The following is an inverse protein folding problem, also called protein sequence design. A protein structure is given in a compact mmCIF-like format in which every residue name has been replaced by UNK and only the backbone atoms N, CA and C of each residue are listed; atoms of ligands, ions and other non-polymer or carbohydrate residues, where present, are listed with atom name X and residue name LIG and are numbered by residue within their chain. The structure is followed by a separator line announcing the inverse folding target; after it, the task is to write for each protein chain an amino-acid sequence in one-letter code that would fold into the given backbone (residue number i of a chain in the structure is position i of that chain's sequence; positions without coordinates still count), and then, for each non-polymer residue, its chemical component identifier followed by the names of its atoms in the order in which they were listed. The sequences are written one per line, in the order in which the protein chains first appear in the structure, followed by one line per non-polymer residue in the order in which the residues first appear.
data_IF_901208228082
#
_entry.id   IF_901208228082
#
_cell.length_a   1.000
_cell.length_b   1.000
_cell.length_c   1.000
_cell.angle_alpha   90.00
_cell.angle_beta   90.00
_cell.angle_gamma   90.00
#
_symmetry.space_group_name_H-M   'P 1'
#
loop_
_entity.id
_entity.type
_entity.pdbx_description
1 polymer ?
#
# COMPACT_ATOMS: atom_id res chain seq x y z
N UNK A 1 55.33 -25.20 -52.74
CA UNK A 1 54.73 -24.29 -51.93
C UNK A 1 53.88 -24.89 -50.83
N UNK A 2 54.88 -26.07 -49.80
CA UNK A 2 53.44 -26.58 -49.29
C UNK A 2 54.30 -27.03 -47.49
N UNK A 3 55.67 -25.84 -47.24
CA UNK A 3 55.93 -25.77 -46.11
C UNK A 3 56.00 -25.92 -44.80
N UNK A 4 55.06 -25.13 -44.76
CA UNK A 4 54.87 -24.33 -43.56
C UNK A 4 53.47 -24.61 -42.80
N UNK A 5 52.38 -24.99 -43.43
CA UNK A 5 51.21 -25.99 -43.41
C UNK A 5 51.05 -26.70 -42.16
N UNK A 6 52.51 -27.81 -42.68
CA UNK A 6 53.06 -28.97 -41.36
C UNK A 6 53.72 -28.71 -40.15
N UNK A 7 54.51 -27.51 -40.12
CA UNK A 7 55.47 -27.28 -38.99
C UNK A 7 54.19 -26.63 -37.67
N UNK A 8 53.15 -26.21 -38.56
CA UNK A 8 52.20 -25.71 -37.74
C UNK A 8 50.97 -26.71 -36.97
N UNK A 9 50.58 -27.84 -38.07
CA UNK A 9 50.37 -28.90 -37.89
C UNK A 9 50.55 -30.12 -37.24
N UNK A 10 52.15 -30.47 -36.83
CA UNK A 10 52.96 -31.10 -36.13
C UNK A 10 52.73 -30.33 -35.04
N UNK A 11 52.88 -29.51 -34.63
CA UNK A 11 53.27 -28.27 -33.24
C UNK A 11 52.36 -28.06 -32.34
N UNK A 12 50.98 -28.27 -33.13
CA UNK A 12 49.47 -28.74 -32.52
C UNK A 12 49.33 -29.90 -32.13
N UNK A 13 49.60 -31.23 -32.57
CA UNK A 13 49.79 -32.68 -32.79
C UNK A 13 50.41 -32.99 -31.37
N UNK A 14 51.65 -32.26 -31.13
CA UNK A 14 52.07 -32.69 -29.70
C UNK A 14 51.98 -31.80 -28.91
N UNK A 15 51.19 -30.84 -28.74
CA UNK A 15 50.48 -30.26 -27.56
C UNK A 15 49.04 -30.70 -27.37
N UNK A 16 48.65 -31.47 -28.22
CA UNK A 16 47.18 -32.50 -27.63
C UNK A 16 47.73 -33.62 -27.04
N UNK A 17 48.63 -33.68 -26.52
CA UNK A 17 49.12 -34.70 -25.79
C UNK A 17 49.32 -34.16 -24.61
N UNK A 18 49.74 -32.78 -24.52
CA UNK A 18 49.91 -32.36 -23.43
C UNK A 18 48.50 -32.19 -22.15
N UNK A 19 48.49 -32.68 -21.59
CA UNK A 19 47.54 -33.07 -20.15
C UNK A 19 47.26 -31.27 -19.72
N UNK A 20 47.45 -30.42 -20.11
CA UNK A 20 47.35 -28.74 -19.75
C UNK A 20 47.15 -28.46 -20.81
N UNK A 21 47.34 -28.81 -22.35
CA UNK A 21 46.14 -28.38 -23.39
C UNK A 21 45.24 -28.82 -23.12
N UNK A 22 45.10 -30.04 -23.18
CA UNK A 22 43.72 -30.79 -22.83
C UNK A 22 43.04 -29.79 -21.95
N UNK A 23 43.29 -30.22 -20.88
CA UNK A 23 42.79 -29.28 -19.70
C UNK A 23 42.25 -28.14 -20.46
N UNK A 24 42.77 -27.26 -20.98
CA UNK A 24 42.79 -25.76 -21.16
C UNK A 24 41.25 -26.17 -22.84
N UNK A 25 41.66 -27.05 -23.12
CA UNK A 25 40.45 -27.28 -24.30
C UNK A 25 38.86 -27.58 -23.88
N UNK A 26 39.56 -28.64 -22.56
CA UNK A 26 38.33 -29.05 -21.88
C UNK A 26 37.37 -27.64 -21.30
N UNK A 27 38.18 -27.00 -20.30
CA UNK A 27 37.76 -25.73 -19.69
C UNK A 27 37.24 -24.68 -20.83
N UNK A 28 37.31 -24.72 -22.10
CA UNK A 28 36.87 -23.81 -22.66
C UNK A 28 35.68 -24.44 -23.59
N UNK A 29 35.39 -25.93 -23.58
CA UNK A 29 34.10 -26.14 -24.47
C UNK A 29 33.36 -26.36 -23.59
N UNK A 30 33.51 -27.38 -22.09
CA UNK A 30 32.57 -27.38 -21.57
C UNK A 30 32.68 -26.62 -20.28
N UNK A 31 33.46 -25.83 -19.59
CA UNK A 31 33.13 -24.74 -18.31
C UNK A 31 32.70 -23.83 -18.52
N UNK A 32 33.51 -22.53 -20.06
CA UNK A 32 33.51 -21.99 -20.05
C UNK A 32 31.64 -21.47 -20.90
N UNK A 33 30.94 -22.17 -21.62
CA UNK A 33 29.61 -21.67 -21.51
C UNK A 33 28.79 -22.08 -20.33
N UNK A 34 29.05 -22.37 -19.44
CA UNK A 34 28.50 -22.84 -18.17
C UNK A 34 28.18 -21.71 -17.35
N UNK A 35 29.82 -21.06 -17.14
CA UNK A 35 30.16 -19.73 -16.72
C UNK A 35 29.45 -18.45 -17.00
N UNK A 36 29.57 -18.27 -18.78
CA UNK A 36 29.06 -17.61 -19.32
C UNK A 36 27.17 -17.32 -18.98
N UNK A 37 26.72 -18.51 -18.90
CA UNK A 37 25.73 -18.61 -19.12
C UNK A 37 25.15 -18.19 -17.66
N UNK A 38 26.18 -18.89 -16.51
CA UNK A 38 25.52 -17.68 -15.18
C UNK A 38 25.67 -16.81 -14.79
N UNK A 39 26.60 -16.19 -15.54
CA UNK A 39 27.49 -14.85 -15.33
C UNK A 39 25.88 -13.92 -15.89
N UNK A 40 25.57 -14.14 -17.58
CA UNK A 40 24.96 -13.93 -17.91
C UNK A 40 22.83 -13.73 -17.26
N UNK A 41 22.37 -14.69 -16.26
CA UNK A 41 21.94 -14.74 -15.63
C UNK A 41 21.68 -14.21 -14.29
N UNK A 42 22.98 -13.96 -13.76
CA UNK A 42 23.57 -12.85 -12.31
C UNK A 42 23.16 -11.73 -13.12
N UNK A 43 23.49 -11.13 -14.04
CA UNK A 43 22.96 -9.94 -14.60
C UNK A 43 21.83 -9.36 -15.24
N UNK A 44 21.27 -10.64 -15.61
CA UNK A 44 19.64 -10.67 -15.86
C UNK A 44 18.61 -10.55 -14.16
N UNK A 45 19.00 -11.08 -13.31
CA UNK A 45 18.70 -10.88 -11.84
C UNK A 45 19.43 -9.76 -11.19
N UNK A 46 20.17 -8.97 -11.41
CA UNK A 46 20.84 -7.56 -10.93
C UNK A 46 19.96 -6.62 -11.75
N UNK A 47 19.36 -6.92 -13.40
CA UNK A 47 18.56 -6.07 -13.95
C UNK A 47 17.37 -5.86 -13.92
N UNK A 48 16.68 -7.18 -12.97
CA UNK A 48 15.00 -7.17 -12.86
C UNK A 48 15.09 -6.35 -11.22
N UNK A 49 15.94 -6.51 -10.16
CA UNK A 49 16.18 -6.55 -9.23
C UNK A 49 16.26 -4.41 -9.30
N UNK A 50 17.29 -3.87 -10.41
CA UNK A 50 17.10 -2.71 -10.55
C UNK A 50 15.74 -1.79 -11.20
N UNK A 51 15.28 -2.92 -12.13
CA UNK A 51 14.02 -2.27 -12.72
C UNK A 51 12.30 -2.24 -11.79
N UNK A 52 12.71 -3.66 -10.91
CA UNK A 52 11.53 -3.55 -9.64
C UNK A 52 11.77 -2.28 -8.79
N UNK A 53 13.00 -1.80 -7.99
CA UNK A 53 13.13 -0.90 -7.32
C UNK A 53 12.86 0.12 -7.60
N UNK A 54 13.74 0.47 -9.31
CA UNK A 54 12.89 2.06 -9.89
C UNK A 54 11.43 2.06 -10.01
N UNK A 55 11.03 0.81 -10.68
CA UNK A 55 9.65 0.90 -10.98
C UNK A 55 8.83 0.79 -9.52
N UNK A 56 8.64 0.70 -8.03
CA UNK A 56 8.41 0.65 -6.75
C UNK A 56 8.58 2.47 -6.12
N UNK A 57 9.95 3.01 -6.37
CA UNK A 57 9.92 4.20 -6.32
C UNK A 57 9.02 5.14 -6.83
N UNK A 58 9.19 4.86 -8.35
CA UNK A 58 7.87 5.69 -9.22
C UNK A 58 7.02 5.67 -8.58
N UNK A 59 6.35 4.12 -8.33
CA UNK A 59 5.13 3.91 -7.86
C UNK A 59 4.50 4.51 -6.64
N UNK A 60 5.43 4.54 -5.80
CA UNK A 60 5.48 5.79 -4.41
C UNK A 60 5.59 6.81 -4.79
N UNK A 61 6.37 7.17 -5.53
CA UNK A 61 5.96 8.79 -5.71
C UNK A 61 4.93 9.08 -6.75
N UNK A 62 4.78 8.77 -7.35
CA UNK A 62 3.26 8.97 -8.25
C UNK A 62 2.29 8.54 -7.08
N UNK A 63 1.81 8.28 -6.17
CA UNK A 63 0.90 7.82 -5.42
C UNK A 63 0.77 8.62 -4.33
N UNK A 64 1.94 9.51 -4.11
CA UNK A 64 1.67 10.58 -2.86
C UNK A 64 1.92 12.09 -3.80
N UNK A 65 2.70 11.99 -4.98
CA UNK A 65 2.46 13.38 -5.74
C UNK A 65 1.92 14.46 -5.36
N UNK A 66 0.40 14.28 -5.50
CA UNK A 66 -0.70 15.57 -5.10
C UNK A 66 -0.33 15.50 -3.88
N UNK A 67 -0.68 14.79 -2.59
CA UNK A 67 -0.35 14.74 -1.85
C UNK A 67 0.54 15.30 -0.86
N UNK A 68 1.43 14.84 -1.06
CA UNK A 68 2.97 15.27 -0.95
C UNK A 68 2.90 16.54 -0.25
N UNK A 69 2.71 17.54 -0.72
CA UNK A 69 3.29 19.23 -0.94
C UNK A 69 2.06 19.62 0.91
N UNK A 70 0.85 18.99 0.75
CA UNK A 70 -0.07 19.15 1.79
C UNK A 70 0.38 18.33 3.03
N UNK A 71 0.91 17.24 2.80
CA UNK A 71 1.40 16.10 4.18
C UNK A 71 2.46 16.68 4.71
N UNK A 72 3.11 17.20 3.87
CA UNK A 72 4.65 17.44 4.34
C UNK A 72 4.93 19.54 4.64
N UNK A 73 3.46 20.18 4.28
CA UNK A 73 3.00 21.26 5.23
C UNK A 73 2.26 21.19 6.69
N UNK A 74 2.38 19.82 7.22
CA UNK A 74 1.87 19.41 8.54
C UNK A 74 2.80 19.25 9.61
N UNK A 75 4.31 19.47 9.28
CA UNK A 75 5.56 19.64 9.98
C UNK A 75 5.47 21.21 10.23
N UNK A 76 4.49 22.01 10.42
CA UNK A 76 4.34 23.28 11.32
C UNK A 76 3.78 23.30 12.58
N UNK A 77 2.55 21.82 12.40
CA UNK A 77 2.14 21.63 13.82
C UNK A 77 3.45 21.13 15.25
N UNK A 78 4.13 21.00 14.57
CA UNK A 78 5.38 20.48 15.58
C UNK A 78 5.90 21.48 16.86
N UNK A 79 6.19 21.71 17.58
CA UNK A 79 6.34 22.68 18.40
C UNK A 79 7.71 22.67 19.04
N UNK A 80 8.76 21.38 18.52
CA UNK A 80 10.00 21.54 18.71
C UNK A 80 10.44 21.98 17.70
N UNK A 81 10.20 22.42 16.28
CA UNK A 81 10.64 23.31 15.44
C UNK A 81 10.04 24.46 15.07
N UNK A 82 9.63 25.18 16.10
CA UNK A 82 9.38 26.55 16.51
C UNK A 82 10.26 27.41 16.68
N UNK A 83 11.02 28.36 15.90
CA UNK A 83 12.22 29.12 16.12
C UNK A 83 11.96 30.04 17.63
N UNK A 84 13.07 30.55 18.28
CA UNK A 84 13.23 31.29 19.35
C UNK A 84 12.56 32.44 18.51
N UNK A 85 12.02 33.70 19.52
CA UNK A 85 11.29 34.54 19.40
C UNK A 85 12.29 35.69 18.57
N UNK A 86 13.34 35.77 19.12
CA UNK A 86 14.10 37.05 18.29
C UNK A 86 14.78 36.38 17.28
N UNK A 87 14.80 35.16 16.98
CA UNK A 87 15.27 34.74 15.29
C UNK A 87 14.28 35.30 14.39
N UNK A 88 15.22 35.89 13.00
CA UNK A 88 14.40 36.38 12.48
C UNK A 88 13.18 35.23 11.52
N UNK A 89 13.45 34.13 11.36
CA UNK A 89 13.18 32.87 11.07
C UNK A 89 11.85 32.62 11.88
N UNK A 90 11.30 33.49 13.07
CA UNK A 90 10.56 33.23 13.60
C UNK A 90 8.82 33.96 12.74
N UNK A 91 9.47 34.79 12.36
CA UNK A 91 8.62 35.59 11.42
C UNK A 91 8.05 35.34 10.23
N UNK A 92 8.86 34.36 9.39
CA UNK A 92 8.69 33.35 8.36
C UNK A 92 8.27 32.42 8.86
N UNK A 93 8.42 31.91 10.02
CA UNK A 93 7.96 30.12 10.48
C UNK A 93 6.22 30.25 9.78
N UNK A 94 6.32 28.35 8.98
CA UNK A 94 5.20 28.59 8.60
C UNK A 94 4.08 29.29 7.80
N UNK A 95 4.83 30.09 7.31
CA UNK A 95 4.04 30.87 6.20
C UNK A 95 3.91 30.06 5.08
N UNK A 96 4.88 29.79 4.41
CA UNK A 96 4.43 28.82 3.07
C UNK A 96 3.73 27.57 3.61
N UNK A 97 3.93 26.88 4.41
CA UNK A 97 3.13 25.64 4.83
C UNK A 97 1.79 26.36 4.98
N UNK A 98 0.99 27.03 5.82
CA UNK A 98 -0.20 26.85 5.71
C UNK A 98 -0.63 27.59 4.92
N UNK A 99 -0.44 28.33 3.95
CA UNK A 99 -0.69 28.87 3.02
C UNK A 99 -0.90 27.62 1.47
N UNK A 100 -0.37 26.14 1.35
CA UNK A 100 -0.12 25.47 1.30
C UNK A 100 -1.74 24.70 1.35
N UNK A 101 -1.77 24.21 2.60
CA UNK A 101 -3.10 23.90 3.88
C UNK A 101 -4.23 24.64 3.88
N UNK A 102 -4.33 26.21 3.58
CA UNK A 102 -5.18 27.04 3.58
C UNK A 102 -5.58 26.67 1.95
N UNK A 103 -5.03 26.54 0.94
CA UNK A 103 -5.20 26.57 -0.69
C UNK A 103 -6.24 25.14 -0.62
N UNK A 104 -5.68 24.03 -0.30
CA UNK A 104 -5.69 23.06 -0.20
C UNK A 104 -7.34 22.55 0.52
N UNK A 105 -7.29 22.96 1.34
CA UNK A 105 -8.91 23.04 2.14
C UNK A 105 -9.87 24.02 1.66
N UNK A 106 -9.87 24.46 0.89
CA UNK A 106 -10.70 25.69 0.50
C UNK A 106 -10.85 25.85 -1.32
N UNK A 107 -9.84 24.53 -2.02
CA UNK A 107 -10.37 24.35 -3.00
C UNK A 107 -11.41 24.33 -3.74
N UNK A 108 -12.14 23.68 -3.03
CA UNK A 108 -13.79 23.27 -3.47
C UNK A 108 -14.63 24.26 -3.01
N UNK A 109 -14.35 25.50 -2.34
CA UNK A 109 -15.21 26.43 -2.27
C UNK A 109 -15.41 27.04 -3.30
N UNK A 110 -16.61 28.15 -3.03
CA UNK A 110 -16.83 29.08 -3.69
C UNK A 110 -15.94 30.49 -3.84
N UNK A 111 -15.77 30.89 -5.01
CA UNK A 111 -14.58 32.34 -5.15
C UNK A 111 -14.60 33.15 -3.72
N UNK A 112 -15.84 33.63 -3.85
CA UNK A 112 -16.11 34.87 -2.74
C UNK A 112 -16.15 34.11 -1.54
N UNK A 113 -15.71 33.14 -0.88
CA UNK A 113 -15.44 32.76 0.88
C UNK A 113 -14.38 32.18 0.69
N UNK A 114 -13.34 31.84 -0.80
CA UNK A 114 -12.09 30.85 -0.73
C UNK A 114 -10.96 32.41 -0.32
N UNK A 115 -11.02 33.16 -0.11
CA UNK A 115 -10.00 33.95 -0.05
C UNK A 115 -9.99 34.54 1.80
N UNK A 116 -11.13 34.81 1.96
CA UNK A 116 -12.01 34.76 3.65
C UNK A 116 -11.26 34.04 4.70
N UNK A 117 -11.59 32.50 4.20
CA UNK A 117 -11.27 31.83 4.86
C UNK A 117 -10.17 31.76 5.38
N UNK A 118 -8.96 31.20 3.72
CA UNK A 118 -7.58 31.16 3.44
C UNK A 118 -7.30 32.36 4.14
N UNK A 119 -7.27 33.60 4.31
CA UNK A 119 -7.30 34.51 5.71
C UNK A 119 -7.27 34.24 7.10
N UNK A 120 -8.67 33.37 7.14
CA UNK A 120 -8.66 33.56 8.79
C UNK A 120 -7.96 32.13 9.43
N UNK A 121 -7.65 30.98 8.33
CA UNK A 121 -6.98 30.15 8.79
C UNK A 121 -5.17 30.64 9.32
N UNK A 122 -4.22 31.23 8.15
CA UNK A 122 -3.66 31.97 8.14
C UNK A 122 -3.49 33.00 9.48
N UNK A 123 -4.14 33.97 9.74
CA UNK A 123 -4.57 34.79 10.87
C UNK A 123 -4.60 33.89 12.33
N UNK A 124 -5.44 32.52 12.41
CA UNK A 124 -5.26 31.79 13.10
C UNK A 124 -3.93 31.33 13.21
N UNK A 125 -3.56 30.82 12.56
CA UNK A 125 -1.30 30.28 12.52
C UNK A 125 -0.67 31.13 13.11
N UNK A 126 -0.79 32.56 12.71
CA UNK A 126 -0.06 33.15 12.92
C UNK A 126 0.15 33.73 14.75
N UNK A 127 -1.48 33.70 15.01
CA UNK A 127 -1.75 33.79 16.64
C UNK A 127 -0.93 32.22 17.33
N UNK A 128 -1.26 30.92 16.84
CA UNK A 128 -1.23 30.16 17.09
C UNK A 128 0.68 29.48 17.68
N UNK A 129 1.23 29.55 16.46
CA UNK A 129 2.84 29.81 16.23
C UNK A 129 3.10 30.42 17.84
N UNK A 130 2.85 31.64 18.28
CA UNK A 130 3.24 32.22 19.91
C UNK A 130 2.64 31.00 20.80
N UNK A 131 1.18 30.42 20.71
CA UNK A 131 0.87 29.24 22.13
C UNK A 131 1.96 28.10 21.74
N UNK A 132 2.08 27.74 20.87
CA UNK A 132 2.67 26.42 20.42
C UNK A 132 4.27 26.81 20.70
N UNK A 133 4.33 28.43 21.23
CA UNK A 133 6.03 28.38 21.45
C UNK A 133 6.16 28.37 23.45
N UNK A 134 4.92 28.87 23.44
CA UNK A 134 4.57 28.47 25.03
C UNK A 134 4.49 27.11 25.58
N UNK A 135 3.87 26.42 24.73
CA UNK A 135 3.56 25.02 24.88
C UNK A 135 4.62 23.69 24.51
N UNK A 136 5.74 24.42 24.27
CA UNK A 136 7.06 23.92 24.04
C UNK A 136 7.67 23.59 25.52
N UNK A 137 7.65 24.49 26.10
CA UNK A 137 7.96 23.93 27.55
C UNK A 137 6.77 23.30 28.86
N UNK A 138 5.71 23.06 28.11
CA UNK A 138 4.79 22.48 28.82
C UNK A 138 4.66 20.81 28.34
N UNK A 139 5.29 20.35 27.15
CA UNK A 139 5.49 19.21 26.76
C UNK A 139 5.82 17.68 27.57
N UNK A 140 4.66 17.17 27.36
CA UNK A 140 5.43 15.88 28.46
C UNK A 140 6.66 15.28 27.92
N UNK A 141 7.17 15.23 28.68
CA UNK A 141 8.83 14.56 28.89
C UNK A 141 8.89 12.99 28.01
N UNK A 142 7.70 12.45 27.65
CA UNK A 142 7.31 11.27 26.69
C UNK A 142 7.52 11.88 25.64
N UNK A 143 7.05 12.75 25.26
CA UNK A 143 6.91 13.18 23.85
C UNK A 143 8.31 13.56 23.28
N UNK A 144 9.51 13.63 24.35
CA UNK A 144 10.68 13.29 23.36
C UNK A 144 11.35 12.39 22.70
N UNK A 145 11.91 12.61 21.67
CA UNK A 145 12.25 11.48 20.91
C UNK A 145 13.34 10.60 21.40
N UNK A 146 14.10 11.52 21.99
CA UNK A 146 15.33 10.52 22.98
C UNK A 146 14.96 9.45 24.20
N UNK A 147 14.15 9.08 24.57
CA UNK A 147 13.99 8.68 25.82
C UNK A 147 12.92 7.21 25.94
N UNK A 148 12.11 6.71 24.60
CA UNK A 148 11.86 5.56 24.54
C UNK A 148 11.28 5.60 23.02
N UNK A 149 10.41 4.60 21.89
CA UNK A 149 9.70 4.59 21.33
C UNK A 149 8.37 4.86 21.41
N UNK A 150 8.24 6.46 21.66
CA UNK A 150 6.97 7.40 21.73
C UNK A 150 6.10 6.40 21.63
N UNK A 151 4.82 6.72 22.51
CA UNK A 151 3.18 6.16 21.79
C UNK A 151 2.60 7.57 21.44
N UNK A 152 3.15 8.75 21.44
CA UNK A 152 2.35 9.99 20.95
C UNK A 152 3.56 10.89 21.28
N UNK A 153 3.58 11.51 19.39
CA UNK A 153 4.77 12.52 18.93
C UNK A 153 4.36 13.91 19.66
N UNK A 154 5.54 14.94 19.73
CA UNK A 154 5.27 16.31 20.05
C UNK A 154 3.46 17.10 19.13
N UNK A 155 3.93 16.82 17.57
CA UNK A 155 2.92 17.23 16.86
C UNK A 155 1.33 16.54 17.21
N UNK A 156 1.16 15.29 17.21
CA UNK A 156 0.08 14.53 17.86
C UNK A 156 -0.58 15.14 19.50
N UNK A 157 0.75 15.55 19.96
CA UNK A 157 0.04 16.19 21.37
C UNK A 157 -0.08 17.85 21.21
N UNK A 158 0.37 18.11 20.18
CA UNK A 158 0.00 19.80 19.73
C UNK A 158 -1.60 19.78 18.94
N UNK A 159 -1.55 18.84 17.79
CA UNK A 159 -3.12 18.53 17.67
C UNK A 159 -4.07 18.21 18.34
N UNK A 160 -4.11 17.43 19.57
CA UNK A 160 -5.19 17.20 20.68
C UNK A 160 -5.25 18.18 21.03
N UNK A 161 -4.32 19.27 21.97
CA UNK A 161 -4.14 20.81 22.16
C UNK A 161 -4.82 21.84 21.65
N UNK A 162 -5.04 21.51 20.00
CA UNK A 162 -5.89 22.58 19.18
C UNK A 162 -6.88 21.89 19.26
N UNK A 163 -7.59 20.61 18.97
CA UNK A 163 -9.16 20.35 19.37
C UNK A 163 -9.35 20.77 20.70
N UNK A 164 -8.85 20.63 21.49
CA UNK A 164 -9.52 21.57 23.28
C UNK A 164 -9.38 22.61 22.86
N UNK A 165 -8.93 23.46 22.31
CA UNK A 165 -9.08 24.86 21.61
C UNK A 165 -9.85 25.39 20.82
N UNK A 166 -10.46 24.17 20.56
CA UNK A 166 -11.52 24.61 18.47
C UNK A 166 -12.62 26.43 18.53
N UNK A 167 -12.68 26.50 20.23
CA UNK A 167 -13.20 28.50 20.30
C UNK A 167 -12.07 29.22 19.40
N UNK A 168 -11.39 28.90 19.89
CA UNK A 168 -9.99 30.16 19.29
C UNK A 168 -9.69 29.71 18.09
N UNK A 169 -9.65 28.73 17.91
CA UNK A 169 -9.15 27.95 16.88
C UNK A 169 -9.54 27.44 15.68
N UNK A 170 -10.99 27.91 15.11
CA UNK A 170 -12.13 26.95 14.85
C UNK A 170 -12.11 26.31 13.77
N UNK A 171 -10.99 26.99 12.07
CA UNK A 171 -10.65 26.85 11.22
C UNK A 171 -9.57 25.73 11.63
N UNK A 172 -8.45 25.91 12.18
CA UNK A 172 -7.05 25.19 12.16
C UNK A 172 -7.53 23.74 12.74
N UNK A 173 -8.62 23.74 14.32
CA UNK A 173 -9.20 23.19 14.85
C UNK A 173 -9.57 21.59 13.93
N UNK A 174 -10.69 22.09 12.87
CA UNK A 174 -10.96 21.64 11.65
C UNK A 174 -9.87 20.94 10.79
N UNK A 175 -8.71 21.41 10.76
CA UNK A 175 -7.19 21.04 10.12
C UNK A 175 -7.02 19.66 10.46
N UNK A 176 -6.46 20.33 12.16
CA UNK A 176 -6.35 19.31 13.18
C UNK A 176 -6.86 17.98 13.00
N UNK A 177 -8.42 17.58 13.20
CA UNK A 177 -9.04 17.12 13.51
C UNK A 177 -9.15 15.95 12.33
N UNK A 178 -9.14 16.55 11.06
CA UNK A 178 -8.87 15.99 9.77
C UNK A 178 -7.29 15.01 9.77
N UNK A 179 -5.95 15.73 9.97
CA UNK A 179 -4.74 15.49 10.26
C UNK A 179 -4.55 14.21 11.51
N UNK A 180 -5.23 14.19 12.71
CA UNK A 180 -5.47 12.89 13.46
C UNK A 180 -6.47 12.15 12.73
N UNK A 181 -7.26 11.82 11.97
CA UNK A 181 -8.02 10.81 11.76
C UNK A 181 -7.39 10.52 10.51
N UNK A 182 -6.47 11.45 9.70
CA UNK A 182 -5.85 10.31 8.78
C UNK A 182 -4.68 9.41 8.61
N UNK A 183 -5.32 7.96 7.87
CA UNK A 183 -4.49 6.71 8.23
C UNK A 183 -3.43 7.32 7.72
N UNK A 184 -2.24 7.27 9.05
CA UNK A 184 -0.61 7.02 8.22
C UNK A 184 -0.04 5.11 7.86
N UNK A 185 -1.32 4.40 8.28
CA UNK A 185 -0.39 3.45 7.79
C UNK A 185 -1.24 1.97 7.22
N UNK A 186 -1.40 1.75 6.64
CA UNK A 186 -2.02 0.02 6.21
C UNK A 186 -2.96 -0.78 6.60
N UNK A 187 -2.41 -0.78 8.25
CA UNK A 187 -2.92 -1.49 8.99
C UNK A 187 -4.46 -1.57 9.17
N UNK A 188 -5.51 -0.63 8.55
CA UNK A 188 -6.44 -0.63 8.41
C UNK A 188 -6.81 -1.38 7.13
N UNK A 189 -6.63 -1.50 5.69
CA UNK A 189 -6.36 -2.27 4.73
C UNK A 189 -6.49 -3.86 5.18
N UNK A 190 -4.70 -4.18 6.00
CA UNK A 190 -4.76 -5.52 6.21
C UNK A 190 -5.70 -6.18 6.80
N UNK A 191 -6.36 -5.54 8.36
CA UNK A 191 -6.85 -5.90 8.72
C UNK A 191 -8.62 -6.33 7.63
N UNK A 192 -8.64 -5.79 6.87
CA UNK A 192 -9.60 -5.67 5.84
C UNK A 192 -9.45 -7.15 5.13
N UNK A 193 -7.88 -6.88 4.54
CA UNK A 193 -7.96 -8.38 3.91
C UNK A 193 -7.67 -9.72 5.10
N UNK A 194 -7.34 -9.51 5.56
CA UNK A 194 -7.25 -10.91 6.61
C UNK A 194 -8.87 -11.29 6.99
N UNK A 195 -9.14 -10.65 7.25
CA UNK A 195 -10.89 -10.59 7.51
C UNK A 195 -11.81 -10.83 6.31
N UNK A 196 -11.52 -10.16 5.29
CA UNK A 196 -12.33 -10.81 3.92
C UNK A 196 -11.56 -12.45 3.85
N UNK A 197 -10.41 -12.07 4.15
CA UNK A 197 -9.88 -14.26 3.86
C UNK A 197 -10.78 -14.97 5.06
N UNK A 198 -10.70 -14.69 6.33
CA UNK A 198 -11.34 -15.41 7.05
C UNK A 198 -12.86 -15.65 6.49
N UNK A 199 -13.71 -14.37 6.50
CA UNK A 199 -15.16 -15.20 5.90
C UNK A 199 -15.35 -15.30 4.90
N UNK A 200 -14.55 -15.40 3.45
CA UNK A 200 -14.49 -15.79 2.55
C UNK A 200 -14.05 -17.46 2.53
N UNK A 201 -13.05 -17.47 3.29
CA UNK A 201 -12.43 -19.24 3.39
C UNK A 201 -13.98 -19.95 4.22
N UNK A 202 -14.62 -19.34 5.26
CA UNK A 202 -15.87 -19.84 5.98
C UNK A 202 -16.76 -20.28 4.96
N UNK A 203 -17.70 -19.33 4.11
CA UNK A 203 -18.44 -19.61 3.44
C UNK A 203 -18.09 -19.36 1.65
N UNK A 204 -17.14 -20.73 1.64
CA UNK A 204 -16.20 -20.49 0.20
C UNK A 204 -16.72 -20.17 -1.26
N UNK A 205 -18.33 -20.57 -1.42
CA UNK A 205 -18.65 -20.14 -2.72
C UNK A 205 -20.24 -19.80 -2.69
N UNK A 206 -20.98 -19.23 -1.60
CA UNK A 206 -22.04 -18.80 -1.09
C UNK A 206 -22.70 -16.93 -0.68
N UNK A 207 -21.29 -16.24 -0.85
CA UNK A 207 -21.72 -15.09 -0.21
C UNK A 207 -22.02 -14.42 -0.84
N UNK A 208 -23.36 -13.17 -1.04
CA UNK A 208 -23.60 -12.06 -1.92
C UNK A 208 -22.73 -11.15 -1.30
N UNK A 209 -22.59 -10.16 -1.83
CA UNK A 209 -21.26 -8.70 -1.84
C UNK A 209 -22.62 -7.86 -0.72
N UNK A 210 -23.69 -7.74 -0.45
CA UNK A 210 -24.40 -7.27 0.59
C UNK A 210 -23.96 -7.63 1.92
N UNK A 211 -24.04 -9.53 1.59
CA UNK A 211 -23.91 -9.96 2.76
C UNK A 211 -22.04 -10.09 3.40
N UNK A 212 -21.08 -10.31 2.06
CA UNK A 212 -19.84 -9.86 2.71
C UNK A 212 -19.80 -8.49 3.28
N UNK A 213 -20.74 -7.49 2.70
CA UNK A 213 -19.67 -6.13 3.63
C UNK A 213 -20.61 -6.25 4.70
N UNK A 214 -21.99 -6.66 4.94
CA UNK A 214 -22.20 -6.69 6.33
C UNK A 214 -22.09 -7.25 7.27
N UNK A 215 -20.91 -8.73 7.00
CA UNK A 215 -20.25 -9.19 7.75
C UNK A 215 -18.81 -8.83 8.06
N UNK A 216 -17.78 -8.60 6.93
CA UNK A 216 -17.04 -7.37 7.01
C UNK A 216 -17.12 -6.04 8.34
N UNK A 217 -18.17 -5.07 8.32
CA UNK A 217 -18.38 -4.26 8.88
C UNK A 217 -18.68 -4.82 10.11
N UNK A 218 -19.13 -5.96 10.39
CA UNK A 218 -19.21 -6.54 12.40
C UNK A 218 -17.88 -6.78 12.66
N UNK A 219 -17.21 -7.31 11.70
CA UNK A 219 -16.18 -8.45 11.94
C UNK A 219 -14.69 -7.48 12.32
N UNK A 220 -14.79 -6.24 11.70
CA UNK A 220 -13.67 -5.51 11.40
C UNK A 220 -14.45 -3.89 12.59
N UNK A 221 -15.48 -3.75 12.52
CA UNK A 221 -15.84 -2.54 13.87
C UNK A 221 -16.48 -3.01 14.66
N UNK A 222 -16.63 -4.69 14.25
CA UNK A 222 -17.83 -5.08 15.93
C UNK A 222 -16.77 -5.09 17.05
N UNK A 223 -18.38 -4.84 17.86
CA UNK A 223 -17.44 -4.91 19.55
C UNK A 223 -16.79 -6.92 20.21
N UNK A 224 -15.68 -6.73 20.76
CA UNK A 224 -14.95 -7.72 21.32
C UNK A 224 -16.04 -8.84 21.80
N UNK A 225 -15.99 -9.67 21.61
CA UNK A 225 -16.62 -10.83 21.91
C UNK A 225 -16.35 -11.13 22.88
N UNK A 226 -17.96 -11.24 24.21
CA UNK A 226 -17.55 -11.87 25.25
C UNK A 226 -17.43 -10.63 26.15
N UNK A 227 -17.57 -9.44 26.07
CA UNK A 227 -18.05 -8.38 27.10
C UNK A 227 -19.51 -8.32 27.37
N UNK A 228 -19.75 -7.79 28.59
CA UNK A 228 -20.87 -7.60 28.87
C UNK A 228 -21.98 -6.77 28.11
N UNK A 229 -21.43 -5.99 27.34
CA UNK A 229 -22.25 -4.97 26.04
C UNK A 229 -22.26 -5.88 24.83
N UNK A 230 -21.56 -6.55 24.59
CA UNK A 230 -21.52 -7.38 23.52
C UNK A 230 -22.81 -7.95 23.40
N UNK A 231 -22.61 -9.14 25.06
CA UNK A 231 -23.94 -9.33 25.01
C UNK A 231 -25.23 -8.89 24.83
N UNK A 232 -25.55 -8.17 25.84
CA UNK A 232 -27.02 -6.81 25.44
C UNK A 232 -26.87 -6.68 24.17
N UNK A 233 -26.25 -6.49 23.01
CA UNK A 233 -26.58 -6.54 21.81
C UNK A 233 -26.72 -7.61 20.82
N UNK A 234 -26.13 -8.47 21.28
CA UNK A 234 -26.70 -9.94 20.58
C UNK A 234 -28.15 -10.00 20.72
N UNK A 235 -28.40 -9.91 22.37
CA UNK A 235 -29.38 -10.22 22.42
C UNK A 235 -30.48 -9.40 22.26
N UNK A 236 -30.91 -8.04 22.02
CA UNK A 236 -31.43 -6.86 21.39
C UNK A 236 -31.45 -7.41 19.97
N UNK A 237 -30.39 -7.53 19.21
CA UNK A 237 -30.41 -8.31 17.55
C UNK A 237 -31.17 -9.03 17.48
N UNK A 238 -31.02 -10.44 18.11
CA UNK A 238 -31.48 -11.64 18.11
C UNK A 238 -33.18 -11.41 18.09
N UNK A 239 -33.49 -10.48 19.61
CA UNK A 239 -35.05 -10.21 19.92
C UNK A 239 -35.33 -9.58 18.60
N UNK A 240 -34.98 -8.53 17.75
CA UNK A 240 -35.32 -7.92 16.85
C UNK A 240 -35.97 -9.08 15.64
N UNK A 241 -34.51 -9.88 15.27
CA UNK A 241 -34.68 -10.64 13.83
C UNK A 241 -35.43 -11.88 14.42
N UNK A 242 -35.78 -12.59 15.60
CA UNK A 242 -36.56 -12.79 15.79
C UNK A 242 -38.35 -12.45 15.74
N UNK A 243 -38.17 -11.30 15.52
CA UNK A 243 -39.60 -10.54 15.88
C UNK A 243 -40.37 -10.03 14.00
N UNK A 244 -39.08 -10.28 13.37
CA UNK A 244 -39.36 -10.40 11.68
C UNK A 244 -40.26 -11.68 11.14
N UNK A 245 -41.36 -10.69 10.55
CA UNK A 245 -42.02 -11.89 10.26
C UNK A 245 -41.93 -12.55 8.75
N UNK A 246 -41.09 -12.61 8.19
CA UNK A 246 -40.99 -13.18 6.74
C UNK A 246 -39.53 -14.42 7.24
N UNK A 247 -39.63 -15.19 7.04
CA UNK A 247 -38.53 -15.97 7.28
C UNK A 247 -39.65 -17.69 6.32
N UNK A 248 -38.77 -17.60 5.72
CA UNK A 248 -38.80 -19.39 4.79
C UNK A 248 -38.54 -19.93 6.18
N UNK A 249 -38.98 -20.94 6.48
CA UNK A 249 -38.96 -22.05 7.50
C UNK A 249 -38.37 -22.84 6.63
N UNK A 250 -36.85 -23.42 6.64
CA UNK A 250 -36.11 -24.43 6.54
C UNK A 250 -37.08 -25.89 7.25
N UNK A 251 -37.00 -27.01 5.90
CA UNK A 251 -37.63 -28.09 6.23
C UNK A 251 -37.02 -28.43 7.12
N UNK A 252 -37.80 -29.50 8.83
CA UNK A 252 -37.07 -29.73 9.98
C UNK A 252 -36.58 -30.94 9.51
N UNK A 253 -35.29 -31.83 9.48
CA UNK A 253 -34.67 -32.17 8.97
C UNK A 253 -35.32 -33.85 9.16
N UNK A 254 -35.96 -34.39 8.52
CA UNK A 254 -36.43 -35.53 8.53
C UNK A 254 -35.24 -36.62 9.29
N UNK A 255 -35.15 -37.29 10.80
CA UNK A 255 -34.57 -38.19 11.23
C UNK A 255 -34.61 -39.64 10.15
N UNK A 256 -33.69 -40.06 9.90
CA UNK A 256 -33.07 -41.37 9.24
C UNK A 256 -34.10 -42.08 8.22
N UNK A 257 -34.12 -42.32 6.89
CA UNK A 257 -33.19 -43.89 6.15
C UNK A 257 -33.04 -43.67 5.16
N UNK A 258 -32.32 -44.51 4.82
CA UNK A 258 -31.60 -45.35 3.57
C UNK A 258 -31.09 -44.30 2.44
N UNK A 259 -29.54 -44.58 1.83
CA UNK A 259 -28.88 -44.93 0.86
C UNK A 259 -28.12 -43.75 0.26
N UNK A 260 -26.62 -44.06 0.63
CA UNK A 260 -25.79 -43.50 0.20
C UNK A 260 -25.20 -43.72 -1.03
N UNK A 261 -25.62 -43.21 -2.36
CA UNK A 261 -24.89 -43.39 -3.44
C UNK A 261 -24.86 -42.40 -4.53
N UNK A 262 -23.83 -41.22 -4.85
CA UNK A 262 -23.31 -40.85 -5.73
C UNK A 262 -22.52 -39.97 -6.18
N UNK A 263 -21.15 -40.31 -6.50
CA UNK A 263 -19.90 -39.52 -6.32
C UNK A 263 -19.67 -38.03 -6.81
N UNK A 264 -18.99 -37.85 -5.54
CA UNK A 264 -17.83 -36.62 -6.15
C UNK A 264 -17.32 -36.47 -7.31
N UNK A 265 -17.24 -35.81 -8.21
CA UNK A 265 -16.49 -35.17 -9.02
C UNK A 265 -15.69 -33.63 -8.85
N UNK A 266 -14.63 -33.68 -8.47
CA UNK A 266 -13.68 -32.39 -8.39
C UNK A 266 -13.48 -31.68 -9.16
N UNK A 267 -14.15 -31.56 -9.89
CA UNK A 267 -13.26 -30.03 -11.02
C UNK A 267 -12.33 -28.83 -10.23
N UNK A 268 -10.81 -29.34 -10.77
CA UNK A 268 -10.18 -28.30 -9.69
C UNK A 268 -10.17 -27.18 -10.55
N UNK A 269 -9.83 -25.90 -10.46
CA UNK A 269 -9.95 -25.05 -10.91
C UNK A 269 -8.75 -24.09 -10.41
N UNK A 270 -7.64 -24.10 -11.31
CA UNK A 270 -6.31 -23.55 -11.27
C UNK A 270 -6.61 -22.32 -10.87
N UNK A 271 -6.24 -21.32 -9.90
CA UNK A 271 -6.05 -19.90 -9.90
C UNK A 271 -5.32 -19.23 -10.66
N UNK A 272 -5.78 -18.52 -11.81
CA UNK A 272 -4.67 -17.48 -12.42
C UNK A 272 -4.50 -15.99 -11.85
N UNK A 273 -3.23 -16.14 -11.11
CA UNK A 273 -3.26 -15.43 -10.11
C UNK A 273 -1.56 -14.93 -10.20
N UNK A 274 -1.19 -14.00 -10.94
CA UNK A 274 -0.05 -13.25 -11.41
C UNK A 274 0.88 -14.07 -12.55
N UNK A 275 0.42 -13.25 -13.20
CA UNK A 275 1.20 -13.12 -14.73
C UNK A 275 2.14 -12.13 -15.12
N UNK A 276 3.42 -12.24 -14.38
CA UNK A 276 4.89 -11.81 -14.70
C UNK A 276 5.19 -12.09 -16.30
N UNK A 277 4.90 -11.33 -17.54
CA UNK A 277 5.38 -11.27 -18.59
C UNK A 277 6.60 -11.65 -18.54
N UNK A 278 6.61 -12.91 -18.87
CA UNK A 278 8.23 -13.37 -19.24
C UNK A 278 8.28 -13.79 -20.64
N UNK A 279 8.92 -12.80 -21.43
CA UNK A 279 8.61 -13.03 -23.23
C UNK A 279 10.29 -13.62 -23.36
N UNK A 280 9.91 -15.16 -23.93
CA UNK A 280 10.62 -16.08 -24.15
C UNK A 280 9.37 -16.60 -25.45
N UNK A 281 10.54 -16.11 -26.51
CA UNK A 281 9.84 -16.39 -27.93
C UNK A 281 10.22 -18.02 -28.34
N UNK A 282 8.92 -18.11 -29.47
CA UNK A 282 9.22 -19.29 -30.77
C UNK A 282 8.87 -18.81 -31.83
N UNK A 283 9.22 -18.43 -32.83
CA UNK A 283 9.31 -18.83 -34.22
C UNK A 283 7.80 -19.38 -34.81
N UNK A 284 7.38 -18.80 -35.80
CA UNK A 284 7.03 -19.31 -37.12
C UNK A 284 5.93 -20.23 -37.15
N UNK A 285 4.61 -19.64 -37.99
CA UNK A 285 4.05 -20.04 -39.28
C UNK A 285 2.84 -19.02 -39.93
N UNK A 286 3.21 -19.28 -40.73
CA UNK A 286 2.70 -18.19 -42.07
C UNK A 286 1.08 -18.77 -42.28
N UNK A 287 0.43 -17.25 -42.76
CA UNK A 287 -0.61 -17.45 -43.22
C UNK A 287 -2.11 -16.85 -42.31
N UNK A 288 -1.99 -15.73 -42.58
CA UNK A 288 -2.83 -15.21 -44.15
C UNK A 288 -4.40 -15.12 -43.71
N UNK A 289 -4.77 -14.17 -44.09
CA UNK A 289 -5.80 -12.98 -44.25
C UNK A 289 -6.96 -12.06 -43.52
N UNK A 290 -6.79 -11.04 -44.37
CA UNK A 290 -7.71 -9.74 -43.86
C UNK A 290 -8.53 -9.54 -42.80
N UNK A 291 -9.13 -8.78 -41.65
CA UNK A 291 -9.95 -8.30 -41.62
C UNK A 291 -9.72 -6.52 -41.15
N UNK A 292 -10.58 -6.04 -41.92
CA UNK A 292 -11.17 -4.22 -41.97
C UNK A 292 -11.80 -3.95 -40.93
N UNK A 293 -10.83 -3.13 -40.54
CA UNK A 293 -11.42 -1.64 -39.62
C UNK A 293 -12.34 -1.27 -39.99
N UNK A 294 -13.61 -1.59 -39.20
CA UNK A 294 -14.37 -0.27 -39.08
C UNK A 294 -15.26 -0.10 -37.88
N UNK A 295 -15.25 0.95 -37.18
CA UNK A 295 -15.93 1.61 -36.49
C UNK A 295 -17.36 1.68 -35.75
N UNK A 296 -18.25 1.97 -35.19
CA UNK A 296 -19.61 2.15 -34.50
C UNK A 296 -20.33 1.51 -33.32
N UNK A 297 -20.30 2.54 -32.37
CA UNK A 297 -20.72 2.59 -30.86
C UNK A 297 -21.95 2.83 -30.84
N UNK A 298 -22.57 2.40 -29.68
CA UNK A 298 -24.10 2.55 -29.83
C UNK A 298 -23.91 2.81 -28.06
N UNK A 299 -24.96 4.00 -27.66
CA UNK A 299 -25.66 4.46 -26.47
C UNK A 299 -25.53 3.93 -25.05
#
# INVERSE_FOLDING_TARGET
MDGDAMATSLGLFTKVKDVKFIGTVYILSEVLPHLSTMKHQYQGLENLLCNYVRALKTNIDRRFEESLPVVSAWSIFDPLKVPKKDHPGFKLYGKTQVQTIAKHFTSSMPSNQKESVQEEIKTEFAKLKYDMFMWKQDLPEECNPSMSPCKVTATECCLKQICSLFYFYPKISNVADIMLSTPVSNAWPERGASCVKRIKTRFRLTLKNDMLQSLLQVSINGRAYGTNNSKGLIERSVKAWSSAKNRRILPRARQDTADLQSESQLHVFVDAGVQSDSLEGLSEEMQGTDCVRRSGGFL
#
